data_IF_863336267576
#
_entry.id   IF_863336267576
#
_cell.length_a   1.000
_cell.length_b   1.000
_cell.length_c   1.000
_cell.angle_alpha   90.00
_cell.angle_beta   90.00
_cell.angle_gamma   90.00
#
_symmetry.space_group_name_H-M   'P 1'
#
loop_
_entity.id
_entity.type
_entity.pdbx_description
1 polymer ?
#
# COMPACT_ATOMS: atom_id res chain seq x y z
N UNK A 1 6.80 -5.50 15.31
CA UNK A 1 5.40 -5.32 14.19
C UNK A 1 6.09 -5.07 12.92
N UNK A 2 5.44 -5.68 12.14
CA UNK A 2 6.02 -5.49 10.74
C UNK A 2 4.48 -4.09 9.94
N UNK A 3 5.71 -3.82 8.71
CA UNK A 3 5.16 -2.54 7.59
C UNK A 3 5.03 -3.30 6.77
N UNK A 4 3.27 -3.30 6.23
CA UNK A 4 2.68 -4.02 4.69
C UNK A 4 2.60 -3.31 3.96
N UNK A 5 3.36 -3.27 2.39
CA UNK A 5 3.18 -2.18 1.53
C UNK A 5 2.44 -3.11 0.34
N UNK A 6 1.76 -2.40 -0.72
CA UNK A 6 1.06 -2.94 -1.59
C UNK A 6 2.23 -2.48 -2.99
N UNK A 7 2.87 -3.54 -4.02
CA UNK A 7 3.34 -3.37 -4.80
C UNK A 7 2.63 -4.66 -6.27
N UNK A 8 2.31 -3.46 -7.41
CA UNK A 8 1.45 -4.13 -7.97
C UNK A 8 2.26 -5.03 -9.09
N UNK A 9 1.49 -5.41 -10.04
CA UNK A 9 2.00 -6.37 -11.19
C UNK A 9 3.25 -5.77 -11.99
N UNK A 10 3.30 -4.34 -11.89
CA UNK A 10 4.54 -3.75 -12.97
C UNK A 10 5.71 -3.17 -11.49
N UNK A 11 5.53 -3.74 -10.39
CA UNK A 11 6.77 -3.43 -9.86
C UNK A 11 6.37 -2.14 -8.65
N UNK A 12 6.21 -1.10 -9.22
CA UNK A 12 5.80 0.16 -8.40
C UNK A 12 4.68 -0.39 -7.57
N UNK A 13 5.24 0.33 -6.18
CA UNK A 13 4.27 0.55 -5.08
C UNK A 13 3.12 1.33 -5.21
N UNK A 14 2.30 1.33 -4.61
CA UNK A 14 1.35 2.18 -4.07
C UNK A 14 1.48 3.17 -3.22
N UNK A 15 1.32 4.30 -3.02
CA UNK A 15 1.27 4.98 -2.00
C UNK A 15 0.00 6.07 -1.84
N UNK A 16 -0.26 6.57 -0.83
CA UNK A 16 -1.42 7.72 -0.57
C UNK A 16 -2.67 7.22 -1.63
N UNK A 17 -2.89 6.11 -0.69
CA UNK A 17 -4.51 5.25 -1.96
C UNK A 17 -4.82 4.22 -1.20
N UNK A 18 -5.97 3.98 -2.39
CA UNK A 18 -6.34 2.40 -1.80
C UNK A 18 -6.07 1.10 -2.63
N UNK A 19 -6.05 0.39 -1.91
CA UNK A 19 -5.60 -0.64 -2.48
C UNK A 19 -6.89 -1.61 -3.52
N UNK A 20 -6.51 -2.38 -4.46
CA UNK A 20 -7.40 -3.02 -4.80
C UNK A 20 -8.07 -3.98 -4.44
N UNK A 21 -7.97 -4.59 -3.43
CA UNK A 21 -8.61 -5.34 -2.24
C UNK A 21 -8.77 -4.48 -1.33
N UNK A 22 -8.90 -2.99 -0.99
CA UNK A 22 -9.97 -2.33 -0.23
C UNK A 22 -9.17 -2.02 0.97
N UNK A 23 -7.43 -1.89 0.70
CA UNK A 23 -6.95 -1.44 2.12
C UNK A 23 -6.47 0.01 1.75
N UNK A 24 -6.15 1.17 2.76
CA UNK A 24 -5.68 2.19 2.70
C UNK A 24 -3.76 1.95 2.58
N UNK A 25 -3.28 2.73 2.10
CA UNK A 25 -2.02 3.09 2.21
C UNK A 25 -1.84 4.21 2.60
N UNK A 26 -0.36 4.74 3.13
CA UNK A 26 -0.78 6.28 3.77
C UNK A 26 0.71 7.01 2.48
N UNK A 27 1.38 8.15 2.95
CA UNK A 27 2.24 8.50 1.88
C UNK A 27 3.19 7.62 1.85
N UNK A 28 3.63 7.30 2.96
CA UNK A 28 5.17 6.64 2.81
C UNK A 28 4.49 4.92 2.25
N UNK A 29 3.22 4.85 2.03
CA UNK A 29 2.78 2.76 1.43
C UNK A 29 2.87 2.51 2.26
N UNK A 30 2.89 2.43 3.08
CA UNK A 30 2.74 1.42 4.85
C UNK A 30 1.28 1.88 4.84
N UNK A 31 0.64 -0.09 4.91
CA UNK A 31 -0.74 0.21 5.41
C UNK A 31 -1.17 0.80 6.55
N UNK A 32 -2.27 1.27 6.58
CA UNK A 32 -2.69 1.87 7.98
C UNK A 32 -4.49 1.10 7.61
N UNK A 33 -4.18 1.01 9.25
CA UNK A 33 -6.14 0.78 9.61
C UNK A 33 -6.99 1.01 10.39
#
# INVERSE_FOLDING_TARGET
>A
KGEYYYVGADGKMLTNTTTPDGYRVDANGVWVR
#
